data_IF_076877542853
#
_entry.id   IF_076877542853
#
_cell.length_a   1.000
_cell.length_b   1.000
_cell.length_c   1.000
_cell.angle_alpha   90.00
_cell.angle_beta   90.00
_cell.angle_gamma   90.00
#
_symmetry.space_group_name_H-M   'P 1'
#
loop_
_entity.id
_entity.type
_entity.pdbx_description
1 polymer ?
#
# COMPACT_ATOMS: atom_id res chain seq x y z
N UNK A 1 -23.50 -18.38 5.67
CA UNK A 1 -22.69 -18.16 3.93
C UNK A 1 -22.46 -16.54 3.89
N UNK A 2 -21.60 -16.58 3.43
CA UNK A 2 -20.59 -15.64 3.16
C UNK A 2 -21.13 -14.68 1.54
N UNK A 3 -21.42 -13.35 1.86
CA UNK A 3 -21.97 -13.23 0.58
C UNK A 3 -20.84 -11.69 0.43
N UNK A 4 -20.26 -11.92 -0.78
CA UNK A 4 -19.06 -11.24 -1.48
C UNK A 4 -19.70 -9.71 -1.62
N UNK A 5 -20.50 -9.22 -1.57
CA UNK A 5 -20.90 -7.59 -1.07
C UNK A 5 -20.44 -7.30 0.36
N UNK A 6 -20.73 -8.43 1.27
CA UNK A 6 -20.11 -7.95 2.85
C UNK A 6 -18.65 -8.01 2.80
N UNK A 7 -18.18 -8.74 2.11
CA UNK A 7 -16.30 -8.77 2.28
C UNK A 7 -16.20 -7.75 2.12
N UNK A 8 -16.67 -7.06 0.56
CA UNK A 8 -16.23 -5.56 -0.17
C UNK A 8 -15.80 -4.73 0.74
N UNK A 9 -17.23 -4.95 1.55
CA UNK A 9 -17.69 -3.44 2.52
C UNK A 9 -16.69 -3.74 3.62
N UNK A 10 -16.60 -4.72 4.43
CA UNK A 10 -15.90 -5.02 5.55
C UNK A 10 -13.90 -4.40 5.53
N UNK A 11 -14.16 -4.81 3.71
CA UNK A 11 -12.37 -4.15 3.42
C UNK A 11 -12.31 -2.55 3.01
N UNK A 12 -13.35 -2.11 2.92
CA UNK A 12 -13.31 -0.97 2.85
C UNK A 12 -13.47 -0.50 4.03
N UNK A 13 -14.15 -0.46 4.77
CA UNK A 13 -14.25 -0.02 6.02
C UNK A 13 -12.60 -0.22 7.06
N UNK A 14 -12.04 -1.38 6.80
CA UNK A 14 -10.60 -1.89 7.43
C UNK A 14 -9.75 -0.80 6.26
N UNK A 15 -9.68 -0.75 5.68
CA UNK A 15 -8.71 0.20 4.49
C UNK A 15 -8.86 2.01 4.88
N UNK A 16 -10.52 2.31 5.41
CA UNK A 16 -10.64 3.67 5.91
C UNK A 16 -10.44 4.01 7.52
N UNK A 17 -9.57 3.00 7.56
CA UNK A 17 -9.16 2.86 9.47
C UNK A 17 -8.38 2.65 9.10
N UNK A 18 -7.40 2.06 8.43
CA UNK A 18 -5.91 2.05 8.72
C UNK A 18 -5.44 3.31 7.74
N UNK A 19 -6.27 4.14 6.92
CA UNK A 19 -6.02 5.36 6.49
C UNK A 19 -5.76 6.50 7.96
N UNK A 20 -6.76 6.30 8.79
CA UNK A 20 -7.04 7.32 9.67
C UNK A 20 -5.79 6.96 11.03
N UNK A 21 -5.44 5.62 11.05
CA UNK A 21 -4.43 4.71 11.96
C UNK A 21 -2.87 5.78 11.17
N UNK A 22 -2.64 5.78 10.14
CA UNK A 22 -1.84 5.77 9.42
C UNK A 22 -1.20 7.90 9.56
N UNK A 23 -2.73 8.29 9.39
CA UNK A 23 -2.61 9.64 9.54
C UNK A 23 -2.33 9.93 11.17
N UNK A 24 -3.43 9.63 12.18
CA UNK A 24 -2.87 9.34 13.94
C UNK A 24 -1.35 9.10 14.10
N UNK A 25 -0.55 7.92 13.59
CA UNK A 25 0.41 7.93 13.88
C UNK A 25 1.66 8.61 13.12
N UNK A 26 1.12 9.29 11.94
CA UNK A 26 2.27 10.25 11.54
C UNK A 26 2.55 11.62 12.19
N UNK A 27 0.83 12.16 13.36
CA UNK A 27 1.06 12.82 14.14
C UNK A 27 1.62 12.58 15.63
N UNK A 28 1.69 11.14 15.82
CA UNK A 28 2.31 10.70 17.10
C UNK A 28 4.08 10.21 16.96
N UNK A 29 4.74 10.20 15.60
CA UNK A 29 5.68 10.27 15.33
C UNK A 29 7.14 11.30 16.10
N UNK A 30 6.84 12.26 16.19
CA UNK A 30 8.15 13.07 16.58
C UNK A 30 7.96 12.81 18.04
N UNK A 31 6.64 12.33 18.48
CA UNK A 31 7.37 11.76 20.36
C UNK A 31 7.23 10.30 20.49
N UNK A 32 7.17 9.86 19.40
CA UNK A 32 7.54 8.10 19.60
C UNK A 32 8.33 7.58 19.41
N UNK A 33 9.65 8.41 18.37
CA UNK A 33 10.69 7.76 18.10
C UNK A 33 11.50 8.01 19.05
N UNK A 34 11.90 9.59 19.62
CA UNK A 34 12.85 9.91 20.94
C UNK A 34 12.20 8.97 21.89
N UNK A 35 11.30 8.54 22.00
CA UNK A 35 10.59 7.65 23.64
C UNK A 35 11.44 6.18 22.84
N UNK A 36 11.28 5.80 21.66
CA UNK A 36 11.51 4.52 21.34
C UNK A 36 13.26 4.43 21.49
N UNK A 37 13.83 5.19 21.25
CA UNK A 37 15.36 5.53 21.28
C UNK A 37 15.76 5.50 22.26
N UNK A 38 15.40 6.43 23.15
CA UNK A 38 15.30 6.30 24.55
C UNK A 38 15.68 5.15 25.40
N UNK A 39 14.25 4.10 25.05
CA UNK A 39 13.92 2.97 26.01
C UNK A 39 15.23 1.62 25.24
N UNK A 40 15.45 2.08 23.69
CA UNK A 40 16.15 0.92 23.34
C UNK A 40 17.85 1.29 23.62
N UNK A 41 18.03 2.36 24.13
CA UNK A 41 19.75 2.85 24.42
C UNK A 41 20.39 3.36 23.36
N UNK A 42 19.58 3.23 22.30
CA UNK A 42 20.03 3.82 20.77
C UNK A 42 20.80 5.32 20.77
N UNK A 43 21.88 5.16 19.64
CA UNK A 43 22.35 6.76 19.74
C UNK A 43 21.15 7.77 19.52
N UNK A 44 21.18 9.31 19.72
CA UNK A 44 20.14 10.13 19.49
C UNK A 44 20.22 10.27 18.14
N UNK A 45 21.63 10.54 17.54
CA UNK A 45 21.77 10.72 15.73
C UNK A 45 20.74 10.04 15.02
N UNK A 46 20.53 8.95 15.17
CA UNK A 46 19.39 8.08 14.37
C UNK A 46 18.04 8.46 14.39
N UNK A 47 17.44 9.63 15.64
CA UNK A 47 17.00 9.79 15.22
C UNK A 47 15.80 10.70 14.03
N UNK A 48 16.93 11.71 13.69
CA UNK A 48 16.04 12.59 12.25
C UNK A 48 16.53 11.39 10.93
N UNK A 49 17.24 10.55 11.27
CA UNK A 49 17.53 9.75 9.42
C UNK A 49 16.12 8.90 9.85
N UNK A 50 15.52 8.15 11.07
CA UNK A 50 14.61 7.37 11.32
C UNK A 50 13.44 8.52 11.08
N UNK A 51 12.95 9.62 11.25
CA UNK A 51 11.98 10.39 11.40
C UNK A 51 12.11 10.91 9.66
N UNK A 52 12.74 10.87 8.96
CA UNK A 52 12.76 11.46 7.94
C UNK A 52 12.21 10.05 6.67
N UNK A 53 12.90 8.75 7.01
CA UNK A 53 12.53 7.33 6.49
C UNK A 53 11.00 6.92 6.70
N UNK A 54 10.52 7.18 8.11
CA UNK A 54 9.09 6.76 8.46
C UNK A 54 8.27 7.76 7.43
N UNK A 55 8.49 9.09 7.49
CA UNK A 55 7.63 10.48 6.83
C UNK A 55 7.55 10.10 5.35
N UNK A 56 8.85 9.66 4.33
CA UNK A 56 9.03 9.45 3.19
C UNK A 56 8.01 7.96 3.02
N UNK A 57 8.55 6.89 3.75
CA UNK A 57 7.31 6.30 3.33
C UNK A 57 6.12 6.15 3.33
N UNK A 58 5.10 6.97 4.47
CA UNK A 58 3.98 7.47 5.25
C UNK A 58 3.18 8.05 3.43
N UNK A 59 4.08 8.72 2.85
CA UNK A 59 3.49 9.28 1.67
C UNK A 59 3.06 8.42 0.43
N UNK A 60 3.91 7.20 0.23
CA UNK A 60 3.33 6.53 -0.35
C UNK A 60 2.55 5.23 0.20
N UNK A 61 2.79 4.80 1.29
CA UNK A 61 1.95 4.28 2.20
C UNK A 61 -0.03 5.06 1.66
N UNK A 62 0.09 6.06 2.10
CA UNK A 62 -1.18 6.93 2.07
C UNK A 62 -1.78 7.37 0.95
N UNK A 63 -0.52 7.14 -0.24
CA UNK A 63 -0.89 7.37 -1.95
C UNK A 63 -1.78 5.35 -2.23
N UNK A 64 -0.91 4.46 -1.51
CA UNK A 64 -1.50 3.28 -1.58
C UNK A 64 -2.89 2.64 -0.39
N UNK A 65 -3.04 3.35 -0.13
CA UNK A 65 -4.29 3.04 0.89
C UNK A 65 -5.67 3.95 -0.09
N UNK A 66 -5.33 5.31 -0.44
CA UNK A 66 -6.29 5.67 -1.54
C UNK A 66 -7.08 5.09 -2.67
N UNK A 67 -5.65 4.57 -2.95
CA UNK A 67 -5.99 3.92 -4.34
C UNK A 67 -6.84 2.39 -3.83
N UNK A 68 -6.76 2.09 -2.96
CA UNK A 68 -7.07 0.65 -2.45
C UNK A 68 -8.63 1.03 -2.03
N UNK A 69 -8.82 2.04 -1.29
CA UNK A 69 -10.90 2.20 -1.19
C UNK A 69 -10.89 2.74 -2.14
N UNK A 70 -10.51 3.46 -3.53
CA UNK A 70 -11.00 3.48 -4.53
C UNK A 70 -11.07 2.57 -5.51
N UNK A 71 -10.36 1.38 -5.77
CA UNK A 71 -10.34 0.05 -6.15
C UNK A 71 -11.96 -0.85 -5.27
N UNK A 72 -11.80 -1.01 -4.23
CA UNK A 72 -12.64 -1.74 -3.54
C UNK A 72 -14.72 -0.47 -3.73
N UNK A 73 -14.31 0.42 -3.63
CA UNK A 73 -15.21 1.23 -4.21
C UNK A 73 -15.71 1.06 -5.33
N UNK A 74 -14.94 0.59 -6.65
CA UNK A 74 -15.29 0.21 -7.87
C UNK A 74 -15.83 -0.80 -7.88
N UNK A 75 -15.11 -1.88 -7.47
CA UNK A 75 -15.75 -3.13 -7.31
C UNK A 75 -17.21 -3.72 -6.44
N UNK A 76 -17.30 -2.77 -5.61
CA UNK A 76 -18.83 -2.25 -5.02
C UNK A 76 -19.79 -2.19 -5.81
N UNK A 77 -19.68 -0.89 -6.46
CA UNK A 77 -20.24 -0.79 -8.07
C UNK A 77 -20.31 -1.24 -8.96
N UNK A 78 -19.94 -2.85 -9.27
CA UNK A 78 -20.27 -3.84 -10.02
C UNK A 78 -19.10 -3.55 -11.16
N UNK A 79 -18.22 -2.19 -11.01
CA UNK A 79 -17.63 -1.67 -12.31
C UNK A 79 -16.02 -2.64 -12.16
N UNK A 80 -16.33 -3.48 -11.92
CA UNK A 80 -14.42 -4.39 -11.71
C UNK A 80 -14.17 -4.52 -13.01
N UNK A 81 -14.74 -4.44 -14.18
CA UNK A 81 -13.29 -4.61 -15.33
C UNK A 81 -13.52 -3.29 -16.19
N UNK A 82 -13.35 -2.34 -15.28
CA UNK A 82 -13.07 -0.79 -16.02
C UNK A 82 -11.51 -0.59 -16.24
N UNK A 83 -10.98 -0.21 -17.22
CA UNK A 83 -9.71 0.40 -17.30
C UNK A 83 -9.01 1.03 -16.26
N UNK A 84 -9.86 1.76 -15.69
CA UNK A 84 -9.92 2.85 -14.26
C UNK A 84 -8.61 1.81 -13.21
N UNK A 85 -9.48 0.26 -13.20
CA UNK A 85 -9.39 -0.42 -11.88
C UNK A 85 -7.38 -1.03 -12.28
N UNK A 86 -7.24 -1.39 -13.67
CA UNK A 86 -6.14 -1.41 -13.51
C UNK A 86 -4.64 -0.11 -13.73
N UNK A 87 -5.13 0.86 -14.00
CA UNK A 87 -4.79 1.87 -13.11
C UNK A 87 -4.27 2.27 -12.17
N UNK A 88 -5.30 1.76 -11.06
CA UNK A 88 -5.09 2.03 -9.99
C UNK A 88 -4.09 1.13 -9.01
N UNK A 89 -4.36 -0.37 -9.59
CA UNK A 89 -3.71 -1.46 -9.79
C UNK A 89 -2.31 -0.87 -9.97
N UNK A 90 -1.55 -0.26 -11.02
CA UNK A 90 -0.45 0.17 -11.40
C UNK A 90 0.15 1.26 -10.57
N UNK A 91 -0.18 1.77 -9.90
CA UNK A 91 -0.25 2.90 -8.86
C UNK A 91 -0.05 2.57 -7.83
N UNK A 92 -0.81 1.19 -7.12
CA UNK A 92 -0.78 0.20 -5.95
C UNK A 92 0.73 -0.21 -6.27
N UNK A 93 1.25 -0.64 -7.44
CA UNK A 93 2.15 -1.72 -7.50
C UNK A 93 3.33 -0.71 -7.67
N UNK A 94 3.57 0.44 -7.99
CA UNK A 94 4.92 1.34 -8.10
C UNK A 94 4.85 2.19 -6.27
N UNK A 95 3.77 2.12 -5.74
CA UNK A 95 4.11 2.73 -4.40
C UNK A 95 4.19 2.15 -4.08
N UNK A 96 4.25 0.60 -3.62
CA UNK A 96 4.72 -0.78 -2.92
C UNK A 96 6.31 -0.65 -3.37
N UNK A 97 6.80 -0.42 -5.22
CA UNK A 97 8.57 -0.44 -4.87
C UNK A 97 8.98 1.05 -4.77
N UNK A 98 8.36 1.63 -4.65
CA UNK A 98 9.03 3.10 -3.97
C UNK A 98 9.31 3.16 -2.11
N UNK A 99 8.12 2.26 -1.71
CA UNK A 99 8.37 1.85 -0.34
C UNK A 99 9.75 0.95 -0.19
N UNK A 100 9.71 0.28 -0.71
CA UNK A 100 10.77 -0.62 -0.80
C UNK A 100 11.92 -0.39 -0.90
N UNK A 101 12.24 0.49 -2.18
CA UNK A 101 14.06 1.16 -2.56
C UNK A 101 13.78 1.92 -0.88
N UNK A 102 13.05 3.27 -0.49
CA UNK A 102 13.24 3.97 0.80
C UNK A 102 13.59 2.96 1.88
N UNK A 103 13.12 1.87 2.15
CA UNK A 103 13.61 0.75 2.86
C UNK A 103 14.59 0.49 3.11
N UNK A 104 14.62 0.07 1.54
CA UNK A 104 16.42 -0.75 1.51
C UNK A 104 17.39 0.33 1.75
N UNK A 105 16.98 1.71 1.46
CA UNK A 105 18.52 2.78 1.51
C UNK A 105 18.15 3.00 3.36
N UNK A 106 17.37 2.85 3.98
CA UNK A 106 17.04 2.64 5.38
C UNK A 106 17.81 1.31 5.92
N UNK A 107 17.24 0.60 4.96
CA UNK A 107 18.41 -0.58 5.70
C UNK A 107 19.86 -0.31 6.39
N UNK A 108 20.78 0.18 5.31
CA UNK A 108 22.05 0.27 6.06
C UNK A 108 22.33 0.55 7.64
N UNK A 109 21.23 1.18 7.66
CA UNK A 109 20.99 1.69 9.19
C UNK A 109 20.50 0.70 10.30
N UNK A 110 19.64 0.10 9.86
CA UNK A 110 18.47 -1.23 10.41
C UNK A 110 18.31 -2.45 9.46
N UNK A 111 19.40 -3.72 9.81
CA UNK A 111 18.99 -4.32 9.05
C UNK A 111 17.37 -4.95 8.92
N UNK A 112 16.65 -4.42 10.00
CA UNK A 112 14.77 -5.02 9.80
C UNK A 112 14.36 -4.42 8.44
N UNK A 113 14.56 -3.03 8.46
CA UNK A 113 14.07 -2.03 7.26
C UNK A 113 14.71 -2.98 5.56
N UNK A 114 15.26 -3.90 5.56
CA UNK A 114 15.50 -4.46 4.77
C UNK A 114 14.40 -5.82 4.37
N UNK A 115 14.43 -6.45 5.58
CA UNK A 115 13.81 -7.31 5.55
C UNK A 115 11.68 -7.06 5.10
N UNK A 116 11.56 -5.85 5.23
CA UNK A 116 10.31 -5.00 5.12
C UNK A 116 10.94 -4.65 3.71
N UNK A 117 11.75 -4.35 3.19
CA UNK A 117 11.82 -3.84 1.73
C UNK A 117 11.55 -5.02 0.86
N UNK A 118 12.09 -6.22 1.04
CA UNK A 118 11.98 -7.60 0.49
C UNK A 118 10.59 -7.90 0.27
N UNK A 119 9.55 -7.73 1.62
CA UNK A 119 8.38 -8.11 1.75
C UNK A 119 8.24 -6.76 0.82
N UNK A 120 7.71 -5.93 0.96
CA UNK A 120 7.37 -4.71 -0.18
C UNK A 120 7.48 -4.90 -1.26
N UNK A 121 8.86 -5.40 -1.77
CA UNK A 121 8.65 -5.45 -3.52
C UNK A 121 8.16 -6.70 -3.56
N UNK A 122 8.16 -7.46 -2.67
CA UNK A 122 7.23 -8.63 -2.91
C UNK A 122 5.46 -8.60 -3.03
N UNK A 123 5.14 -8.16 -2.56
CA UNK A 123 3.78 -7.28 -2.70
C UNK A 123 3.16 -6.35 -3.84
N UNK A 124 4.65 -5.99 -3.95
CA UNK A 124 5.00 -5.12 -5.39
C UNK A 124 4.26 -5.85 -6.71
N UNK A 125 4.90 -6.73 -6.68
CA UNK A 125 5.09 -8.29 -8.07
C UNK A 125 4.14 -8.46 -7.90
N UNK A 126 3.33 -8.89 -6.68
CA UNK A 126 2.32 -9.62 -6.60
C UNK A 126 1.23 -8.56 -7.18
N UNK A 127 1.16 -7.24 -6.96
CA UNK A 127 0.11 -6.61 -7.48
C UNK A 127 0.51 -6.08 -9.10
N UNK A 128 1.48 -6.26 -9.90
CA UNK A 128 1.99 -6.59 -11.58
C UNK A 128 1.37 -7.78 -11.50
N UNK A 129 1.39 -9.06 -10.92
CA UNK A 129 0.52 -10.11 -11.20
C UNK A 129 -0.79 -10.07 -11.51
N UNK A 130 -1.16 -9.48 -10.31
CA UNK A 130 -2.52 -9.08 -10.19
C UNK A 130 -3.56 -8.19 -11.44
N UNK A 131 -2.25 -6.98 -11.85
CA UNK A 131 -2.54 -6.08 -13.01
C UNK A 131 -2.55 -6.58 -14.48
N UNK A 132 -1.94 -7.48 -14.69
CA UNK A 132 -1.73 -8.42 -15.78
C UNK A 132 -2.88 -9.05 -16.21
N UNK A 133 -3.26 -9.78 -15.22
CA UNK A 133 -4.65 -10.66 -15.23
C UNK A 133 -5.56 -10.19 -15.29
N UNK A 134 -6.13 -8.57 -14.93
CA UNK A 134 -7.24 -8.13 -14.80
C UNK A 134 -7.45 -7.45 -16.20
N UNK A 135 -6.07 -7.00 -16.28
CA UNK A 135 -6.06 -6.15 -17.97
C UNK A 135 -5.89 -7.32 -19.15
N UNK A 136 -5.79 -8.69 -18.94
CA UNK A 136 -6.22 -9.84 -19.51
C UNK A 136 -7.87 -9.98 -19.78
N UNK A 137 -8.66 -10.19 -18.49
CA UNK A 137 -9.95 -9.99 -17.98
C UNK A 137 -10.60 -8.94 -18.98
N UNK A 138 -10.06 -8.07 -18.95
CA UNK A 138 -10.81 -6.84 -19.69
C UNK A 138 -10.79 -6.98 -21.10
N UNK A 139 -9.88 -7.76 -21.65
CA UNK A 139 -10.14 -7.80 -23.17
C UNK A 139 -10.40 -8.82 -23.72
N UNK A 140 -10.76 -10.37 -23.01
CA UNK A 140 -11.67 -11.02 -23.39
C UNK A 140 -13.38 -10.60 -22.89
N UNK A 141 -13.26 -10.05 -21.86
CA UNK A 141 -14.84 -9.15 -21.71
C UNK A 141 -15.31 -8.47 -23.13
N UNK A 142 -14.47 -7.57 -23.62
CA UNK A 142 -14.21 -7.13 -25.00
C UNK A 142 -14.59 -7.58 -25.96
N UNK A 143 -13.69 -8.63 -26.39
CA UNK A 143 -13.66 -9.26 -27.45
C UNK A 143 -15.22 -10.22 -27.24
N UNK A 144 -15.82 -10.48 -26.10
CA UNK A 144 -17.18 -11.21 -26.14
C UNK A 144 -18.26 -10.38 -26.52
N UNK A 145 -18.04 -9.02 -26.21
CA UNK A 145 -19.03 -8.15 -25.78
C UNK A 145 -19.34 -7.88 -27.95
N UNK A 146 -18.21 -7.50 -28.74
CA UNK A 146 -17.70 -8.07 -30.37
C UNK A 146 -18.48 -8.82 -30.75
N UNK A 147 -19.17 -10.20 -30.49
CA UNK A 147 -19.27 -11.32 -31.19
C UNK A 147 -20.70 -11.27 -31.02
N UNK A 148 -21.14 -10.82 -30.64
CA UNK A 148 -23.07 -10.71 -30.74
C UNK A 148 -23.90 -10.03 -31.48
#
# INVERSE_FOLDING_TARGET
MWNPNRSVILSSICTKAAIALVIISAFAMPYLIPTYVNYTGKTPEIIPSLLITVYACALPGLVSLICLDRLLANIRREEVFAEKNVKLLRALSWCSFVVSAILFISGFYYILFVIIAVCAAFLGLILRVIKNVFERAILIKQENDFTI
#
